data_IF_679056047200
#
_entry.id   IF_679056047200
#
_cell.length_a   1.000
_cell.length_b   1.000
_cell.length_c   1.000
_cell.angle_alpha   90.00
_cell.angle_beta   90.00
_cell.angle_gamma   90.00
#
_symmetry.space_group_name_H-M   'P 1'
#
loop_
_entity.id
_entity.type
_entity.pdbx_description
1 polymer ?
#
# COMPACT_ATOMS: atom_id res chain seq x y z
N UNK A 1 19.57 20.42 -5.19
CA UNK A 1 18.68 18.96 -4.24
C UNK A 1 18.17 19.60 -3.52
N UNK A 2 16.97 19.68 -3.39
CA UNK A 2 15.48 20.22 -2.81
C UNK A 2 15.73 19.42 -1.17
N UNK A 3 14.82 20.18 -0.04
CA UNK A 3 15.21 19.54 1.03
C UNK A 3 13.92 17.17 0.71
N UNK A 4 13.09 17.46 -0.11
CA UNK A 4 12.35 16.73 -0.39
C UNK A 4 13.42 15.62 -0.95
N UNK A 5 14.04 15.63 -1.95
CA UNK A 5 15.20 14.70 -2.46
C UNK A 5 16.52 14.11 -1.40
N UNK A 6 16.51 15.37 -0.75
CA UNK A 6 17.37 14.73 0.70
C UNK A 6 16.79 14.19 1.50
N UNK A 7 16.00 13.93 1.97
CA UNK A 7 15.01 13.22 2.29
C UNK A 7 14.64 11.91 1.75
N UNK A 8 14.02 11.60 0.69
CA UNK A 8 14.43 11.00 -0.32
C UNK A 8 15.81 9.93 -0.54
N UNK A 9 16.56 10.50 -0.27
CA UNK A 9 18.28 9.66 -0.57
C UNK A 9 18.04 9.40 0.77
N UNK A 10 18.19 10.02 1.99
CA UNK A 10 17.73 9.21 3.43
C UNK A 10 17.26 8.50 3.41
N UNK A 11 15.85 8.42 3.10
CA UNK A 11 14.99 7.32 3.54
C UNK A 11 15.26 6.19 2.63
N UNK A 12 15.90 5.91 1.56
CA UNK A 12 16.67 5.03 0.94
C UNK A 12 17.69 4.90 1.29
N UNK A 13 19.08 5.64 1.15
CA UNK A 13 20.12 5.05 1.68
C UNK A 13 20.79 4.50 3.43
N UNK A 14 20.07 5.52 4.14
CA UNK A 14 20.39 4.89 5.49
C UNK A 14 19.35 4.04 5.87
N UNK A 15 17.60 4.78 5.44
CA UNK A 15 16.45 3.65 6.29
C UNK A 15 16.75 2.39 5.65
N UNK A 16 16.92 1.87 4.31
CA UNK A 16 17.03 1.10 3.62
C UNK A 16 15.46 0.92 3.17
N UNK A 17 14.82 1.45 2.30
CA UNK A 17 13.48 1.50 2.12
C UNK A 17 13.11 1.16 0.87
N UNK A 18 12.79 0.27 0.31
CA UNK A 18 12.62 -0.24 -0.93
C UNK A 18 12.23 0.93 -2.02
N UNK A 19 12.20 0.63 -3.45
CA UNK A 19 12.36 1.98 -4.85
C UNK A 19 10.77 2.75 -4.42
N UNK A 20 9.77 1.35 -4.10
CA UNK A 20 8.11 1.48 -4.12
C UNK A 20 7.91 2.02 -3.18
N UNK A 21 8.24 2.20 -2.12
CA UNK A 21 7.93 3.00 -0.97
C UNK A 21 8.88 4.58 -1.04
N UNK A 22 9.78 4.67 -1.23
CA UNK A 22 10.32 5.93 -1.90
C UNK A 22 9.67 6.44 -2.65
N UNK A 23 9.19 5.63 -3.53
CA UNK A 23 8.38 6.61 -4.54
C UNK A 23 6.98 7.39 -4.27
N UNK A 24 6.26 5.98 -3.37
CA UNK A 24 5.12 6.49 -3.03
C UNK A 24 5.54 7.58 -1.51
N UNK A 25 6.67 7.71 -1.30
CA UNK A 25 7.11 9.17 -0.47
C UNK A 25 7.33 10.15 -0.92
N UNK A 26 7.59 10.19 -2.18
CA UNK A 26 7.60 11.05 -3.39
C UNK A 26 6.24 11.66 -4.01
N UNK A 27 5.40 10.81 -3.84
CA UNK A 27 4.31 11.45 -4.39
C UNK A 27 3.42 11.88 -3.41
N UNK A 28 3.53 11.34 -2.12
CA UNK A 28 2.96 12.16 -0.96
C UNK A 28 3.04 13.93 -0.83
N UNK A 29 4.66 13.70 -0.76
CA UNK A 29 4.95 14.66 -0.77
C UNK A 29 5.18 16.01 -1.38
N UNK A 30 5.10 15.55 -2.88
CA UNK A 30 5.12 16.40 -3.91
C UNK A 30 3.04 16.53 -3.87
N UNK A 31 2.42 15.62 -3.77
CA UNK A 31 1.20 16.23 -3.20
C UNK A 31 0.98 16.86 -2.33
N UNK A 32 1.43 17.23 -1.31
CA UNK A 32 1.38 18.52 -0.14
C UNK A 32 1.96 19.42 -0.83
N UNK A 33 3.00 19.57 -1.58
CA UNK A 33 3.28 20.75 -2.19
C UNK A 33 2.47 21.15 -3.56
N UNK A 34 1.94 20.74 -4.41
CA UNK A 34 0.91 21.22 -4.84
C UNK A 34 -0.20 21.67 -4.05
N UNK A 35 -0.60 21.00 -3.27
CA UNK A 35 -1.73 21.89 -2.61
C UNK A 35 -0.88 23.14 -1.66
N UNK A 36 -0.09 23.15 -1.35
CA UNK A 36 0.20 24.45 -0.97
C UNK A 36 0.49 25.74 -1.85
N UNK A 37 1.28 25.18 -2.68
CA UNK A 37 1.83 26.39 -3.98
C UNK A 37 0.62 26.38 -5.37
N UNK A 38 -0.33 25.94 -4.98
CA UNK A 38 -1.36 26.32 -6.07
C UNK A 38 -0.84 25.91 -7.31
N UNK A 39 -0.53 24.84 -7.92
CA UNK A 39 0.57 24.38 -8.50
C UNK A 39 1.48 24.72 -9.64
N UNK A 40 2.06 25.70 -8.53
CA UNK A 40 3.15 26.69 -9.05
C UNK A 40 4.48 25.85 -8.97
N UNK A 41 5.47 26.02 -9.32
CA UNK A 41 6.74 25.91 -8.62
C UNK A 41 7.52 26.31 -6.96
N UNK A 42 7.70 25.26 -6.36
CA UNK A 42 7.82 25.67 -4.81
C UNK A 42 9.44 25.38 -4.35
N UNK A 43 9.52 26.73 -3.59
CA UNK A 43 10.93 26.82 -2.87
C UNK A 43 11.07 26.24 -1.88
N UNK A 44 11.86 25.74 -1.26
CA UNK A 44 12.65 24.85 0.47
C UNK A 44 11.90 25.93 1.49
N UNK A 45 11.69 27.35 1.03
CA UNK A 45 11.49 27.58 1.91
C UNK A 45 9.81 28.36 2.37
N UNK A 46 9.30 28.12 1.03
CA UNK A 46 7.86 27.88 0.92
C UNK A 46 7.28 26.62 1.66
N UNK A 47 7.52 25.66 1.50
CA UNK A 47 7.47 24.46 2.16
C UNK A 47 7.86 24.42 3.31
N UNK A 48 8.81 24.44 3.98
CA UNK A 48 9.24 25.42 5.40
C UNK A 48 7.99 25.77 6.13
N UNK A 49 7.68 27.33 5.28
CA UNK A 49 6.72 27.38 6.05
C UNK A 49 4.87 27.22 5.59
N UNK A 50 4.87 26.32 4.63
CA UNK A 50 3.65 25.55 4.44
C UNK A 50 3.44 24.39 5.83
N UNK A 51 4.75 23.52 6.05
CA UNK A 51 5.02 22.95 7.64
C UNK A 51 4.21 23.57 8.45
N UNK A 52 3.16 24.10 9.00
CA UNK A 52 1.88 24.24 10.02
C UNK A 52 0.85 23.74 10.29
N UNK A 53 0.57 23.61 11.14
CA UNK A 53 -1.21 23.05 11.92
C UNK A 53 -2.19 22.98 11.02
N UNK A 54 -2.05 24.37 10.70
CA UNK A 54 -3.43 24.56 9.91
C UNK A 54 -3.26 24.28 8.48
N UNK A 55 -2.16 24.58 7.49
CA UNK A 55 -2.37 23.87 6.26
C UNK A 55 -2.12 22.71 6.06
N UNK A 56 -2.14 21.72 6.88
CA UNK A 56 -1.76 20.57 7.32
C UNK A 56 -3.01 19.09 7.65
N UNK A 57 -3.73 20.43 8.24
CA UNK A 57 -5.26 19.98 8.28
C UNK A 57 -6.33 20.24 7.13
N UNK A 58 -6.08 21.46 6.28
CA UNK A 58 -6.96 22.00 5.41
C UNK A 58 -6.69 20.82 4.07
N UNK A 59 -5.13 20.68 4.39
CA UNK A 59 -5.20 19.07 3.20
C UNK A 59 -5.40 18.46 3.37
N UNK A 60 -5.25 17.51 4.52
CA UNK A 60 -6.09 16.68 4.88
C UNK A 60 -7.52 16.61 4.40
N UNK A 61 -8.45 17.43 4.73
CA UNK A 61 -9.90 17.60 5.05
C UNK A 61 -10.28 17.56 3.30
N UNK A 62 -9.51 18.00 2.30
CA UNK A 62 -9.03 18.47 1.09
C UNK A 62 -8.77 16.83 0.11
N UNK A 63 -7.96 16.19 0.91
CA UNK A 63 -7.50 14.39 0.45
C UNK A 63 -8.82 13.81 0.49
N UNK A 64 -9.59 14.04 1.65
CA UNK A 64 -10.92 13.49 2.05
C UNK A 64 -12.39 14.04 1.11
N UNK A 65 -11.63 14.90 1.23
CA UNK A 65 -12.87 15.66 -0.46
C UNK A 65 -12.70 15.05 -1.35
N UNK A 66 -11.48 14.64 -1.83
CA UNK A 66 -11.64 14.00 -3.11
C UNK A 66 -11.66 12.66 -3.13
N UNK A 67 -11.81 11.73 -2.23
CA UNK A 67 -12.87 10.84 -2.37
C UNK A 67 -11.42 9.61 -1.24
N UNK A 68 -10.78 9.91 -0.53
CA UNK A 68 -9.80 9.39 -0.57
C UNK A 68 -10.10 8.82 1.05
N UNK A 69 -9.53 7.46 1.10
CA UNK A 69 -10.10 7.09 2.60
C UNK A 69 -9.57 7.05 3.68
N UNK A 70 -10.36 7.35 4.54
CA UNK A 70 -9.59 7.15 6.22
C UNK A 70 -8.03 7.25 5.97
N UNK A 71 -7.63 5.40 5.58
CA UNK A 71 -6.65 4.76 5.82
C UNK A 71 -5.42 5.87 5.14
N UNK A 72 -6.05 6.15 3.91
CA UNK A 72 -5.23 6.58 2.87
C UNK A 72 -4.65 8.25 3.47
N UNK A 73 -5.56 8.93 3.79
CA UNK A 73 -5.34 10.30 4.41
C UNK A 73 -4.03 10.15 5.67
N UNK A 74 -4.56 9.46 6.09
CA UNK A 74 -3.36 8.63 7.71
C UNK A 74 -2.44 8.17 6.84
N UNK A 75 -2.21 7.80 5.84
CA UNK A 75 -1.14 7.63 5.20
C UNK A 75 -0.37 8.45 5.00
N UNK A 76 -0.61 9.54 4.37
CA UNK A 76 -0.17 10.60 3.83
C UNK A 76 0.03 11.69 5.00
N UNK A 77 -0.50 11.93 6.09
CA UNK A 77 0.10 12.77 7.50
C UNK A 77 1.35 11.78 8.03
N UNK A 78 1.15 10.16 7.84
CA UNK A 78 2.48 9.66 8.42
C UNK A 78 3.70 10.04 7.43
N UNK A 79 3.53 9.90 6.22
CA UNK A 79 4.82 10.04 5.13
C UNK A 79 4.99 11.59 5.66
N UNK A 80 4.09 12.67 6.12
CA UNK A 80 4.57 14.17 6.35
C UNK A 80 5.21 14.28 7.37
N UNK A 81 4.94 13.49 8.73
CA UNK A 81 4.86 13.78 9.97
C UNK A 81 6.78 12.68 10.22
N UNK A 82 7.29 12.00 8.83
CA UNK A 82 8.22 11.07 8.78
C UNK A 82 9.16 12.36 8.31
N UNK A 83 8.82 13.09 7.08
CA UNK A 83 9.20 14.23 6.59
C UNK A 83 9.78 15.19 7.35
N UNK A 84 8.74 15.49 8.32
CA UNK A 84 9.06 16.75 9.57
C UNK A 84 10.27 16.24 10.61
N UNK A 85 9.73 14.96 10.90
CA UNK A 85 10.88 14.33 11.55
C UNK A 85 12.25 14.71 11.23
N UNK A 86 12.89 14.23 9.97
CA UNK A 86 13.54 14.28 9.37
C UNK A 86 14.12 15.90 9.16
N UNK A 87 13.61 16.79 9.13
CA UNK A 87 13.81 18.00 9.09
C UNK A 87 14.12 18.90 10.59
N UNK A 88 13.18 18.27 11.72
CA UNK A 88 13.85 18.26 13.21
C UNK A 88 15.41 17.75 13.12
N UNK A 89 15.70 16.98 12.51
CA UNK A 89 17.04 16.22 12.67
C UNK A 89 17.85 17.27 12.39
N UNK A 90 18.08 17.53 10.59
CA UNK A 90 18.61 18.41 9.95
C UNK A 90 18.54 20.10 10.75
N UNK A 91 17.76 20.45 11.70
CA UNK A 91 17.41 21.63 12.24
C UNK A 91 17.07 22.91 11.17
N UNK A 92 15.79 22.19 10.20
CA UNK A 92 15.21 22.97 9.48
C UNK A 92 14.19 23.42 10.32
N UNK A 93 13.59 22.58 11.23
CA UNK A 93 11.99 22.58 12.21
C UNK A 93 12.24 22.33 13.31
N UNK A 94 11.71 23.58 14.44
CA UNK A 94 12.06 22.91 16.26
C UNK A 94 10.77 21.81 16.87
N UNK A 95 9.53 21.68 15.50
CA UNK A 95 8.63 21.19 16.16
C UNK A 95 8.01 20.06 15.53
N UNK A 96 7.03 19.36 15.43
CA UNK A 96 6.50 18.14 14.13
C UNK A 96 5.16 18.93 14.28
N UNK A 97 4.45 19.75 13.49
CA UNK A 97 3.22 20.47 13.41
C UNK A 97 2.39 18.83 13.13
N UNK A 98 2.91 18.03 12.54
CA UNK A 98 1.64 16.93 11.81
C UNK A 98 1.20 16.37 13.22
N UNK A 99 1.56 16.30 14.69
CA UNK A 99 0.98 15.85 15.37
C UNK A 99 0.16 16.33 16.25
N UNK A 100 -0.27 17.48 16.03
CA UNK A 100 -1.31 18.45 16.31
C UNK A 100 -2.98 18.36 15.63
N UNK A 101 -2.24 17.46 14.25
CA UNK A 101 -3.60 17.54 13.65
C UNK A 101 -4.51 16.24 14.29
N UNK A 102 -5.50 15.94 13.84
CA UNK A 102 -6.36 15.03 14.38
C UNK A 102 -6.96 14.36 13.00
N UNK A 103 -5.96 12.43 13.57
CA UNK A 103 -6.16 11.56 12.37
C UNK A 103 -7.56 11.40 12.09
N UNK A 104 -8.30 11.26 10.57
CA UNK A 104 -9.48 10.77 10.23
C UNK A 104 -9.59 9.07 10.84
N UNK A 105 -10.36 8.84 11.36
CA UNK A 105 -11.33 7.91 11.69
C UNK A 105 -11.30 6.34 11.17
N UNK A 106 -10.31 5.80 11.34
CA UNK A 106 -10.97 4.36 10.52
C UNK A 106 -11.58 3.15 10.75
N UNK A 107 -12.21 3.31 10.07
CA UNK A 107 -13.38 1.90 10.43
C UNK A 107 -12.75 0.40 10.42
N UNK A 108 -12.51 -0.14 11.36
CA UNK A 108 -11.59 -1.26 11.81
C UNK A 108 -12.61 -2.60 11.50
N UNK A 109 -12.29 -2.91 9.91
CA UNK A 109 -13.22 -4.02 9.33
C UNK A 109 -12.42 -5.05 10.02
N UNK A 110 -13.66 -6.07 10.69
CA UNK A 110 -12.52 -7.48 11.07
C UNK A 110 -11.95 -8.57 10.19
N UNK A 111 -10.95 -8.47 10.07
CA UNK A 111 -10.53 -10.10 9.41
C UNK A 111 -12.10 -10.46 8.70
N UNK A 112 -12.45 -11.17 7.85
CA UNK A 112 -13.23 -12.53 7.58
C UNK A 112 -12.44 -13.42 7.16
N UNK A 113 -12.76 -14.14 7.97
CA UNK A 113 -11.92 -15.83 8.44
C UNK A 113 -12.95 -16.57 7.83
N UNK A 114 -12.01 -17.34 6.87
CA UNK A 114 -13.03 -18.79 6.02
C UNK A 114 -12.93 -19.62 7.58
N UNK A 115 -14.12 -20.86 7.65
CA UNK A 115 -14.17 -21.50 8.64
C UNK A 115 -13.80 -22.71 8.16
N UNK A 116 -13.05 -23.51 9.28
CA UNK A 116 -12.38 -24.78 8.86
C UNK A 116 -13.46 -25.57 8.00
N UNK A 117 -14.33 -25.81 8.67
CA UNK A 117 -15.15 -26.52 7.66
C UNK A 117 -15.85 -26.05 5.93
N UNK A 118 -15.78 -24.77 6.04
CA UNK A 118 -15.97 -24.35 4.84
C UNK A 118 -14.53 -24.69 3.51
N UNK A 119 -13.33 -24.97 4.50
CA UNK A 119 -12.01 -25.42 3.79
C UNK A 119 -12.49 -27.00 3.29
N UNK A 120 -12.67 -27.47 4.20
CA UNK A 120 -12.63 -28.84 4.18
C UNK A 120 -12.91 -29.18 3.16
N UNK A 121 -14.99 -28.15 3.16
CA UNK A 121 -15.98 -28.96 1.65
C UNK A 121 -14.94 -28.62 0.67
N UNK A 122 -14.50 -27.22 0.56
CA UNK A 122 -13.91 -26.87 -0.61
C UNK A 122 -12.69 -27.90 -1.10
N UNK A 123 -11.95 -28.43 -0.31
CA UNK A 123 -11.02 -29.56 -0.92
C UNK A 123 -11.66 -30.66 -1.13
N UNK A 124 -12.87 -31.25 -0.12
CA UNK A 124 -13.45 -32.22 -0.92
C UNK A 124 -14.16 -32.28 -2.09
N UNK A 125 -14.82 -30.94 -2.41
CA UNK A 125 -15.85 -30.87 -3.62
C UNK A 125 -14.51 -30.61 -4.75
N UNK A 126 -13.47 -30.41 -4.71
CA UNK A 126 -12.20 -30.50 -5.46
C UNK A 126 -11.51 -31.65 -6.04
N UNK A 127 -11.59 -32.34 -5.04
CA UNK A 127 -10.42 -33.57 -5.09
C UNK A 127 -10.94 -34.30 -6.51
N UNK A 128 -12.51 -34.28 -6.85
CA UNK A 128 -12.96 -35.80 -8.31
C UNK A 128 -12.41 -33.91 -9.29
N UNK A 129 -12.35 -33.06 -9.33
CA UNK A 129 -11.42 -32.09 -10.00
C UNK A 129 -10.22 -32.40 -10.70
N UNK A 130 -9.04 -32.84 -9.71
CA UNK A 130 -7.93 -33.18 -9.43
C UNK A 130 -7.49 -34.29 -9.93
N UNK A 131 -8.32 -35.28 -10.64
CA UNK A 131 -7.71 -36.74 -11.71
C UNK A 131 -6.37 -36.47 -12.26
N UNK A 132 -5.31 -37.23 -11.41
CA UNK A 132 -4.08 -37.57 -12.54
C UNK A 132 -3.90 -37.50 -13.90
N UNK A 133 -5.42 -38.08 -14.42
CA UNK A 133 -4.87 -37.91 -16.20
C UNK A 133 -5.22 -36.45 -16.65
N UNK A 134 -5.49 -35.71 -15.74
CA UNK A 134 -6.01 -34.30 -16.35
C UNK A 134 -4.39 -33.21 -16.64
N UNK A 135 -2.89 -33.93 -16.15
CA UNK A 135 -2.23 -33.11 -16.31
C UNK A 135 -1.28 -33.47 -17.65
N UNK A 136 -1.90 -35.30 -18.19
CA UNK A 136 -1.44 -35.89 -19.38
C UNK A 136 -2.05 -35.07 -20.20
N UNK A 137 -3.47 -35.36 -20.10
CA UNK A 137 -4.17 -34.64 -20.93
C UNK A 137 -3.92 -33.46 -21.36
N UNK A 138 -3.48 -32.40 -20.54
CA UNK A 138 -3.05 -30.94 -20.74
C UNK A 138 -1.77 -31.11 -21.88
N UNK A 139 -1.08 -31.81 -21.15
CA UNK A 139 0.27 -31.66 -21.68
C UNK A 139 0.81 -32.51 -23.28
N UNK A 140 -0.70 -33.32 -23.39
CA UNK A 140 -0.54 -33.61 -24.86
C UNK A 140 -1.63 -33.11 -26.05
N UNK A 141 -2.68 -32.38 -25.15
CA UNK A 141 -3.54 -31.34 -25.78
C UNK A 141 -4.05 -29.94 -25.31
N UNK A 142 -2.79 -29.45 -25.08
CA UNK A 142 -2.72 -27.99 -24.70
C UNK A 142 -3.74 -26.93 -24.87
N UNK A 143 -4.16 -27.30 -26.37
CA UNK A 143 -5.45 -26.03 -26.63
C UNK A 143 -6.35 -27.15 -27.02
N UNK A 144 -7.07 -27.78 -25.68
CA UNK A 144 -8.34 -28.50 -25.48
C UNK A 144 -8.33 -27.64 -24.73
N UNK A 145 -9.89 -26.92 -24.53
CA UNK A 145 -10.56 -26.13 -23.45
C UNK A 145 -11.07 -27.06 -22.17
N UNK A 146 -11.06 -28.35 -22.35
CA UNK A 146 -11.87 -28.87 -21.63
C UNK A 146 -10.42 -29.61 -20.38
N UNK A 147 -9.14 -29.96 -21.50
CA UNK A 147 -7.34 -30.17 -20.83
C UNK A 147 -7.19 -29.01 -20.20
N UNK A 148 -7.27 -27.83 -20.54
CA UNK A 148 -6.92 -26.15 -20.19
C UNK A 148 -8.38 -25.77 -18.76
N UNK A 149 -9.14 -26.32 -18.65
CA UNK A 149 -10.67 -26.34 -17.45
C UNK A 149 -10.00 -27.14 -16.55
N UNK A 150 -9.48 -28.46 -16.47
CA UNK A 150 -9.22 -29.22 -15.58
C UNK A 150 -7.52 -28.53 -15.14
N UNK A 151 -6.54 -28.52 -15.88
CA UNK A 151 -5.21 -27.60 -15.65
C UNK A 151 -5.21 -26.48 -14.80
N UNK A 152 -6.35 -25.53 -15.00
CA UNK A 152 -6.24 -24.36 -14.44
C UNK A 152 -7.16 -24.77 -12.69
N UNK A 153 -8.26 -26.01 -12.30
CA UNK A 153 -8.62 -26.33 -11.81
C UNK A 153 -8.12 -26.96 -10.57
N UNK A 154 -6.85 -27.75 -10.86
CA UNK A 154 -5.87 -27.69 -10.64
C UNK A 154 -4.92 -27.33 -9.46
N UNK A 155 -4.50 -26.27 -10.66
CA UNK A 155 -3.81 -25.03 -10.22
C UNK A 155 -4.26 -24.37 -8.99
N UNK A 156 -5.61 -23.93 -9.12
CA UNK A 156 -6.12 -23.40 -8.94
C UNK A 156 -6.67 -23.71 -6.96
N UNK A 157 -6.13 -24.98 -7.02
CA UNK A 157 -7.20 -25.83 -5.59
C UNK A 157 -4.85 -26.20 -5.19
N UNK A 158 -4.23 -26.27 -6.15
CA UNK A 158 -2.61 -26.23 -5.27
C UNK A 158 -2.48 -24.97 -4.67
N UNK A 159 -3.06 -23.79 -5.38
CA UNK A 159 -2.43 -22.52 -4.69
C UNK A 159 -3.21 -22.26 -3.62
N UNK A 160 -4.68 -22.57 -3.62
CA UNK A 160 -5.07 -22.53 -2.39
C UNK A 160 -4.56 -23.22 -1.09
N UNK A 161 -4.13 -24.94 -1.44
CA UNK A 161 -3.81 -25.19 -0.67
C UNK A 161 -2.29 -25.04 0.40
N UNK A 162 -1.90 -24.32 -0.67
CA UNK A 162 -0.85 -23.69 -0.48
C UNK A 162 -0.70 -22.74 0.82
N UNK A 163 -1.36 -21.77 0.03
CA UNK A 163 -1.89 -20.44 1.05
C UNK A 163 -2.36 -20.67 2.33
N UNK A 164 -3.59 -21.72 2.27
CA UNK A 164 -4.33 -22.11 3.47
C UNK A 164 -3.35 -22.49 4.58
N UNK A 165 -2.21 -24.10 3.96
CA UNK A 165 -1.51 -24.67 4.86
C UNK A 165 -0.40 -24.00 5.43
N UNK A 166 0.49 -22.94 4.82
CA UNK A 166 1.49 -22.04 4.60
C UNK A 166 1.63 -21.24 5.30
N UNK A 167 0.10 -20.23 5.03
CA UNK A 167 0.02 -19.35 5.43
C UNK A 167 0.16 -18.09 4.59
N UNK A 168 0.54 -18.50 3.43
CA UNK A 168 1.52 -17.85 2.24
C UNK A 168 0.56 -16.60 2.22
N UNK A 169 1.39 -15.39 1.23
CA UNK A 169 0.40 -14.04 1.10
C UNK A 169 0.25 -14.81 -0.40
N UNK A 170 -0.68 -14.09 -0.90
CA UNK A 170 -0.51 -13.91 -2.29
C UNK A 170 0.14 -12.04 -2.43
N UNK A 171 1.07 -12.04 -2.66
CA UNK A 171 1.97 -11.23 -3.41
C UNK A 171 2.60 -10.88 -4.45
#
# INVERSE_FOLDING_TARGET
MNLIDKYLTYVKSIRRYSDRTVESYRSVLENFCLHTSDGQEYSDDQLLAALNQSEIRHWSAELMKRGLGAKSANHHLSVLSGFCRYLLKEGCLQTNPVRLVPRPKEERRLPVFYKSEAMENYFKTTEHNADRNSLDDFLENPESDVASAHYKARLSRLIVSLLYNLGLRRS
#
